data_IF_905951602845
#
_entry.id   IF_905951602845
#
_cell.length_a   1.000
_cell.length_b   1.000
_cell.length_c   1.000
_cell.angle_alpha   90.00
_cell.angle_beta   90.00
_cell.angle_gamma   90.00
#
_symmetry.space_group_name_H-M   'P 1'
#
loop_
_entity.id
_entity.type
_entity.pdbx_description
1 polymer ?
#
# COMPACT_ATOMS: atom_id res chain seq x y z
N UNK A 1 -3.15 11.27 0.89
CA UNK A 1 -4.30 11.89 0.38
C UNK A 1 -4.77 12.42 2.41
N UNK A 2 -5.18 13.45 3.02
CA UNK A 2 -6.27 13.68 4.12
C UNK A 2 -7.62 14.58 3.77
N UNK A 3 -8.50 13.37 4.43
CA UNK A 3 -9.21 13.99 4.36
C UNK A 3 -9.96 14.71 5.78
N UNK A 4 -10.81 14.97 6.16
CA UNK A 4 -11.87 15.35 6.84
C UNK A 4 -13.34 15.23 7.45
N UNK A 5 -13.56 14.27 8.58
CA UNK A 5 -14.79 13.90 8.58
C UNK A 5 -15.20 14.82 9.72
N UNK A 6 -16.58 14.85 9.93
CA UNK A 6 -17.24 15.38 11.00
C UNK A 6 -18.23 14.27 11.88
N UNK A 7 -18.14 14.26 13.21
CA UNK A 7 -19.28 13.30 13.95
C UNK A 7 -19.42 14.48 14.98
N UNK A 8 -20.86 14.47 14.88
CA UNK A 8 -21.22 15.62 15.95
C UNK A 8 -20.74 16.64 15.88
N UNK A 9 -20.19 17.13 15.63
CA UNK A 9 -19.79 18.81 15.12
C UNK A 9 -18.21 18.34 15.89
N UNK A 10 -17.55 17.19 15.38
CA UNK A 10 -16.72 17.24 15.66
C UNK A 10 -15.58 16.88 14.57
N UNK A 11 -14.50 17.45 14.00
CA UNK A 11 -13.66 17.49 13.48
C UNK A 11 -12.86 16.25 13.41
N UNK A 12 -12.44 15.19 12.55
CA UNK A 12 -11.66 14.74 12.52
C UNK A 12 -10.77 13.98 11.27
N UNK A 13 -9.40 14.47 11.24
CA UNK A 13 -8.65 14.60 10.17
C UNK A 13 -8.39 12.73 9.76
N UNK A 14 -8.18 12.15 8.32
CA UNK A 14 -7.89 11.06 8.88
C UNK A 14 -6.83 10.54 7.19
N UNK A 15 -6.00 10.15 7.18
CA UNK A 15 -4.75 9.65 6.25
C UNK A 15 -5.54 8.68 5.14
N UNK A 16 -6.27 8.66 4.15
CA UNK A 16 -6.71 7.85 3.44
C UNK A 16 -5.51 6.91 2.46
N UNK A 17 -4.30 7.40 1.84
CA UNK A 17 -3.58 7.16 1.27
C UNK A 17 -2.37 6.09 1.84
N UNK A 18 -1.15 6.90 1.88
CA UNK A 18 0.39 6.14 2.62
C UNK A 18 -0.26 6.85 4.46
N UNK A 19 -0.08 5.89 4.77
CA UNK A 19 -0.44 6.43 6.26
C UNK A 19 0.87 6.10 7.08
N UNK A 20 1.39 4.80 7.10
CA UNK A 20 2.49 4.52 7.92
C UNK A 20 3.84 4.21 7.49
N UNK A 21 5.11 4.36 8.15
CA UNK A 21 6.10 4.05 7.40
C UNK A 21 7.46 3.49 8.86
N UNK A 22 8.45 3.18 8.30
CA UNK A 22 9.59 2.61 9.97
C UNK A 22 10.87 3.41 9.24
N UNK A 23 11.59 3.12 10.26
CA UNK A 23 13.05 3.70 9.68
C UNK A 23 13.85 2.54 9.14
N UNK A 24 13.59 1.35 8.89
CA UNK A 24 14.10 0.24 8.19
C UNK A 24 14.04 0.49 6.94
N UNK A 25 12.80 0.12 6.32
CA UNK A 25 12.32 0.19 4.77
C UNK A 25 12.08 1.25 4.18
N UNK A 26 11.83 2.66 5.24
CA UNK A 26 12.12 3.96 4.69
C UNK A 26 13.05 5.01 4.56
N UNK A 27 14.60 4.45 4.84
CA UNK A 27 15.38 5.47 5.14
C UNK A 27 15.35 7.14 3.99
N UNK A 28 14.93 6.99 2.83
CA UNK A 28 14.72 8.19 2.04
C UNK A 28 13.51 9.01 3.01
N UNK A 29 12.60 8.15 2.95
CA UNK A 29 11.44 9.10 3.33
C UNK A 29 11.81 10.02 5.14
N UNK A 30 12.08 9.35 5.83
CA UNK A 30 13.07 9.49 7.32
C UNK A 30 13.83 10.47 7.21
N UNK A 31 14.89 10.70 5.76
CA UNK A 31 15.85 11.62 5.90
C UNK A 31 15.04 12.91 5.46
N UNK A 32 14.01 12.75 4.45
CA UNK A 32 13.26 13.84 3.86
C UNK A 32 12.11 14.53 4.80
N UNK A 33 11.48 13.68 6.02
CA UNK A 33 11.00 13.98 7.10
C UNK A 33 12.42 14.95 7.81
N UNK A 34 13.14 14.56 8.12
CA UNK A 34 14.55 15.40 9.12
C UNK A 34 14.72 16.34 8.41
N UNK A 35 15.29 16.25 7.53
CA UNK A 35 15.42 17.90 6.30
C UNK A 35 14.63 18.48 6.46
N UNK A 36 13.12 18.54 6.25
CA UNK A 36 12.55 18.96 6.39
C UNK A 36 11.83 19.50 7.74
N UNK A 37 12.20 19.34 8.44
CA UNK A 37 11.62 19.25 9.99
C UNK A 37 10.01 18.80 10.81
N UNK A 38 10.03 17.63 9.53
CA UNK A 38 8.73 17.46 9.85
C UNK A 38 7.98 16.11 10.90
N UNK A 39 7.56 16.62 12.11
CA UNK A 39 6.91 16.00 13.42
C UNK A 39 6.52 14.29 12.35
N UNK A 40 6.95 12.89 13.39
CA UNK A 40 6.27 12.08 13.48
C UNK A 40 5.96 11.09 14.67
N UNK A 41 5.29 10.85 14.77
CA UNK A 41 5.20 10.22 16.17
C UNK A 41 4.60 8.49 16.41
N UNK A 42 4.92 7.58 16.89
CA UNK A 42 5.03 6.04 17.22
C UNK A 42 3.67 5.65 16.42
N UNK A 43 2.62 5.12 15.79
CA UNK A 43 2.01 4.25 15.29
C UNK A 43 1.98 2.71 16.22
N UNK A 44 0.88 2.24 15.58
CA UNK A 44 0.53 0.94 15.37
C UNK A 44 -0.61 0.52 14.55
N UNK A 45 0.70 -0.18 13.62
CA UNK A 45 0.65 -1.16 12.73
C UNK A 45 0.05 -2.48 13.01
N UNK A 46 -1.56 -2.48 13.03
CA UNK A 46 -2.49 -4.05 13.47
C UNK A 46 -3.29 -4.52 12.46
N UNK A 47 -3.70 -5.58 12.52
CA UNK A 47 -3.98 -6.02 11.68
C UNK A 47 -5.22 -7.23 12.52
N UNK A 48 -6.63 -7.14 11.79
CA UNK A 48 -7.70 -7.92 12.64
C UNK A 48 -8.75 -7.65 11.76
N UNK A 49 -9.36 -9.35 12.23
CA UNK A 49 -10.57 -9.98 10.92
C UNK A 49 -11.34 -10.17 11.70
N UNK A 50 -12.45 -9.46 11.29
CA UNK A 50 -13.84 -10.00 12.12
C UNK A 50 -14.68 -10.50 10.47
N UNK A 51 -15.24 -12.00 10.82
CA UNK A 51 -16.29 -12.27 9.69
C UNK A 51 -18.07 -12.20 9.98
N UNK A 52 -18.41 -11.92 9.38
CA UNK A 52 -19.98 -11.24 9.85
C UNK A 52 -20.47 -12.53 9.83
N UNK A 53 -21.74 -12.48 11.02
CA UNK A 53 -22.64 -13.69 11.12
C UNK A 53 -21.90 -14.50 11.87
N UNK A 54 -20.76 -14.31 12.49
CA UNK A 54 -19.94 -15.39 13.02
C UNK A 54 -19.56 -14.67 14.42
N UNK A 55 -19.01 -15.88 15.27
CA UNK A 55 -17.80 -15.20 16.36
C UNK A 55 -16.68 -15.22 16.23
N UNK A 56 -15.64 -15.53 14.90
CA UNK A 56 -14.41 -15.35 14.12
C UNK A 56 -13.96 -13.82 14.33
N UNK A 57 -13.38 -13.89 15.30
CA UNK A 57 -12.64 -12.37 15.22
C UNK A 57 -11.38 -12.86 15.85
N UNK A 58 -10.23 -11.55 15.54
CA UNK A 58 -9.29 -11.59 16.47
C UNK A 58 -7.99 -10.49 15.75
N UNK A 59 -7.08 -10.39 16.29
CA UNK A 59 -6.27 -9.25 16.28
C UNK A 59 -4.60 -9.87 16.22
N UNK A 60 -3.97 -9.45 15.37
CA UNK A 60 -2.43 -9.97 14.85
C UNK A 60 -1.28 -9.40 15.91
N UNK A 61 -2.29 -8.75 16.66
CA UNK A 61 -0.89 -7.96 17.82
C UNK A 61 -0.73 -8.61 19.14
N UNK A 62 0.04 -10.27 18.73
CA UNK A 62 0.62 -11.09 19.23
C UNK A 62 -0.63 -12.11 19.87
N UNK A 63 0.26 -12.78 20.62
CA UNK A 63 -0.91 -14.12 21.42
C UNK A 63 -2.00 -13.52 22.16
N UNK A 64 -2.00 -12.29 22.97
CA UNK A 64 -2.77 -11.41 23.54
C UNK A 64 -4.08 -11.16 22.23
N UNK A 65 -3.58 -10.87 21.26
CA UNK A 65 -5.03 -10.38 20.27
C UNK A 65 -5.23 -11.32 19.89
N UNK A 66 -4.61 -12.36 19.05
CA UNK A 66 -5.13 -13.98 18.47
C UNK A 66 -6.33 -14.73 19.24
N UNK A 67 -6.08 -14.65 20.76
CA UNK A 67 -6.82 -15.22 21.61
C UNK A 67 -7.79 -14.21 22.37
N UNK A 68 -7.80 -12.89 22.34
CA UNK A 68 -8.94 -11.90 22.95
C UNK A 68 -10.36 -12.43 23.32
N UNK A 69 -10.51 -13.14 22.30
CA UNK A 69 -12.19 -13.96 22.15
C UNK A 69 -10.76 -15.24 22.46
N UNK A 70 -12.03 -15.45 23.67
CA UNK A 70 -11.45 -16.67 24.60
C UNK A 70 -12.21 -17.82 23.86
N UNK A 71 -12.96 -18.12 23.30
CA UNK A 71 -14.22 -18.72 22.39
C UNK A 71 -12.97 -19.66 21.49
N UNK A 72 -12.19 -18.71 20.70
CA UNK A 72 -11.22 -19.28 20.14
C UNK A 72 -10.13 -20.46 20.38
N UNK A 73 -9.62 -20.50 21.40
CA UNK A 73 -8.92 -21.22 22.56
C UNK A 73 -9.75 -22.96 22.03
N UNK A 74 -11.05 -23.16 22.41
CA UNK A 74 -11.94 -24.25 21.80
C UNK A 74 -12.24 -24.33 20.33
N UNK A 75 -12.11 -23.30 19.53
CA UNK A 75 -11.96 -23.75 18.25
C UNK A 75 -10.90 -24.58 17.66
N UNK A 76 -11.37 -25.50 16.76
CA UNK A 76 -10.54 -26.17 16.33
C UNK A 76 -9.95 -25.63 15.00
N UNK A 77 -10.92 -24.85 14.21
CA UNK A 77 -10.72 -24.54 12.85
C UNK A 77 -10.07 -23.13 13.13
N UNK A 78 -10.01 -22.13 14.60
CA UNK A 78 -9.43 -21.13 15.09
C UNK A 78 -8.29 -21.49 14.91
N UNK A 79 -7.99 -22.80 15.90
CA UNK A 79 -6.24 -23.30 16.18
C UNK A 79 -5.96 -24.14 15.13
N UNK A 80 -6.70 -24.41 14.03
CA UNK A 80 -5.67 -24.87 12.80
C UNK A 80 -5.32 -23.98 11.88
N UNK A 81 -6.11 -22.68 11.89
CA UNK A 81 -6.13 -21.60 10.91
C UNK A 81 -4.09 -20.80 12.08
N UNK A 82 -4.17 -20.95 13.66
CA UNK A 82 -3.06 -20.58 13.91
C UNK A 82 -2.17 -21.27 13.46
N UNK A 83 -1.76 -22.32 13.50
CA UNK A 83 -0.98 -23.15 13.13
C UNK A 83 -0.62 -22.76 12.09
N UNK A 84 -1.22 -23.37 10.79
CA UNK A 84 -0.81 -22.89 9.64
C UNK A 84 -0.13 -21.13 9.32
N UNK A 85 -0.74 -20.44 10.30
CA UNK A 85 0.45 -19.08 10.04
C UNK A 85 1.54 -19.44 10.68
N UNK A 86 1.67 -19.98 11.82
CA UNK A 86 3.31 -20.42 12.47
C UNK A 86 3.99 -21.23 11.38
N UNK A 87 3.55 -21.98 10.70
CA UNK A 87 4.33 -22.88 9.91
C UNK A 87 4.61 -21.74 8.31
N UNK A 88 2.80 -21.32 7.81
CA UNK A 88 3.36 -20.42 6.65
C UNK A 88 4.75 -19.32 7.22
N UNK A 89 4.45 -18.60 8.15
CA UNK A 89 5.38 -17.69 7.99
C UNK A 89 7.36 -17.56 8.75
N UNK A 90 7.22 -19.22 9.03
CA UNK A 90 8.13 -19.59 9.64
C UNK A 90 8.95 -20.38 8.39
N UNK A 91 8.52 -20.92 7.40
CA UNK A 91 8.86 -21.12 6.31
C UNK A 91 9.40 -19.66 5.58
N UNK A 92 8.17 -19.20 4.96
CA UNK A 92 8.10 -18.08 4.05
C UNK A 92 9.28 -16.43 4.54
N UNK A 93 9.73 -16.71 5.64
CA UNK A 93 10.99 -15.88 6.49
C UNK A 93 12.18 -15.95 5.66
N UNK A 94 12.53 -17.60 5.25
CA UNK A 94 13.63 -17.41 3.99
C UNK A 94 13.45 -18.38 2.97
N UNK A 95 12.34 -18.34 2.66
CA UNK A 95 11.85 -18.85 1.26
C UNK A 95 12.34 -17.62 -0.05
N UNK A 96 13.55 -18.18 -0.89
CA UNK A 96 14.04 -17.22 -1.93
C UNK A 96 12.90 -17.64 -2.86
N UNK A 97 11.98 -17.51 -4.08
CA UNK A 97 11.45 -17.73 -5.25
C UNK A 97 11.95 -16.90 -6.11
N UNK A 98 12.97 -18.04 -6.98
CA UNK A 98 13.51 -16.92 -8.28
C UNK A 98 12.66 -17.40 -9.35
N UNK A 99 12.39 -16.60 -10.13
CA UNK A 99 11.51 -17.07 -11.13
C UNK A 99 10.38 -18.07 -11.78
N UNK A 100 9.71 -18.43 -10.68
CA UNK A 100 8.45 -18.93 -10.64
C UNK A 100 7.16 -18.22 -11.33
N UNK A 101 6.71 -18.46 -12.21
CA UNK A 101 5.45 -17.92 -12.54
C UNK A 101 4.34 -18.37 -11.81
N UNK A 102 4.52 -18.73 -10.11
CA UNK A 102 3.00 -19.05 -9.82
C UNK A 102 2.62 -18.08 -8.75
N UNK A 103 1.40 -17.73 -8.69
CA UNK A 103 0.75 -17.02 -7.79
C UNK A 103 0.09 -17.00 -6.77
N UNK A 104 0.17 -16.26 -5.51
CA UNK A 104 0.05 -16.96 -4.10
C UNK A 104 -1.20 -17.29 -3.70
N UNK A 105 -2.08 -17.96 -4.49
CA UNK A 105 -3.45 -18.45 -4.70
C UNK A 105 -2.28 -20.18 -5.11
N UNK A 106 -1.97 -20.61 -5.80
CA UNK A 106 -1.32 -21.23 -6.21
C UNK A 106 -0.20 -22.00 -5.20
N UNK A 107 0.39 -21.30 -5.19
CA UNK A 107 1.43 -21.64 -3.56
C UNK A 107 1.04 -21.81 -2.50
N UNK A 108 -0.37 -21.18 -1.64
CA UNK A 108 -1.26 -21.71 -0.73
C UNK A 108 -1.58 -23.07 -1.26
N UNK A 109 -1.93 -23.55 -2.16
CA UNK A 109 -2.77 -25.12 -2.31
C UNK A 109 -1.71 -25.72 -2.31
N UNK A 110 -0.26 -25.57 -2.87
CA UNK A 110 0.78 -26.71 -2.80
C UNK A 110 0.79 -27.20 -1.66
N UNK A 111 1.63 -25.80 -0.80
CA UNK A 111 1.71 -26.11 0.77
C UNK A 111 0.69 -26.50 1.43
N UNK A 112 -0.39 -27.40 1.17
CA UNK A 112 -1.69 -27.69 1.62
C UNK A 112 -2.34 -27.07 2.78
N UNK A 113 -2.15 -25.68 2.70
CA UNK A 113 -2.46 -24.83 3.58
C UNK A 113 -4.23 -24.32 3.53
N UNK A 114 -4.94 -24.64 5.21
CA UNK A 114 -5.84 -24.88 5.46
C UNK A 114 -7.12 -23.66 4.73
N UNK A 115 -7.82 -23.64 4.30
CA UNK A 115 -8.99 -22.96 3.38
C UNK A 115 -9.86 -21.96 4.53
N UNK A 116 -9.72 -21.63 5.83
CA UNK A 116 -9.71 -21.00 6.91
C UNK A 116 -8.44 -19.88 6.86
N UNK A 117 -7.45 -20.68 6.95
CA UNK A 117 -6.32 -19.85 7.03
C UNK A 117 -6.02 -18.58 5.77
N UNK A 118 -6.58 -19.41 4.76
CA UNK A 118 -6.07 -19.12 3.46
C UNK A 118 -7.26 -17.66 3.40
N UNK A 119 -9.01 -18.13 3.83
CA UNK A 119 -9.50 -17.09 3.75
C UNK A 119 -10.12 -16.04 4.87
N UNK A 120 -9.44 -15.99 6.18
CA UNK A 120 -9.57 -15.61 7.30
C UNK A 120 -8.11 -15.26 7.44
N UNK A 121 -7.08 -15.29 7.02
CA UNK A 121 -5.81 -14.50 7.16
C UNK A 121 -5.38 -14.13 6.02
N UNK A 122 -4.74 -14.87 5.10
CA UNK A 122 -3.81 -14.35 4.14
C UNK A 122 -4.24 -13.09 2.83
N UNK A 123 -5.60 -13.98 2.60
CA UNK A 123 -6.16 -13.14 1.47
C UNK A 123 -7.15 -11.64 1.85
N UNK A 124 -7.63 -11.76 3.52
CA UNK A 124 -8.04 -10.71 3.98
C UNK A 124 -6.53 -9.49 4.09
N UNK A 125 -5.40 -9.69 4.66
CA UNK A 125 -4.29 -9.06 4.74
C UNK A 125 -3.60 -8.89 3.70
N UNK A 126 -3.71 -9.19 2.64
CA UNK A 126 -3.39 -9.18 1.22
C UNK A 126 -4.18 -7.33 0.58
N UNK A 127 -5.55 -8.06 0.42
CA UNK A 127 -6.21 -7.22 0.51
C UNK A 127 -6.79 -5.89 1.10
N UNK A 128 -5.89 -6.15 2.34
CA UNK A 128 -6.10 -4.90 2.93
C UNK A 128 -4.66 -4.29 2.48
N UNK A 129 -4.10 -4.87 2.80
CA UNK A 129 -2.39 -3.67 1.92
C UNK A 129 -1.97 -3.33 1.01
N UNK A 130 -2.61 -4.25 -0.36
CA UNK A 130 -2.94 -3.63 -1.80
C UNK A 130 -4.16 -3.27 -2.06
N UNK A 131 -5.33 -3.02 -1.23
CA UNK A 131 -6.56 -2.34 -1.16
C UNK A 131 -7.35 -2.97 -2.79
N UNK A 132 -7.11 -4.36 -2.78
CA UNK A 132 -7.17 -5.21 -3.66
C UNK A 132 -8.68 -5.83 -3.45
N UNK A 133 -9.45 -6.66 -4.71
CA UNK A 133 -10.66 -7.40 -4.10
C UNK A 133 -9.87 -8.41 -3.53
N UNK A 134 -10.46 -9.54 -2.99
CA UNK A 134 -9.81 -11.30 -2.58
C UNK A 134 -9.54 -11.90 -3.97
N UNK A 135 -10.00 -12.02 -4.75
CA UNK A 135 -9.80 -12.88 -6.00
C UNK A 135 -8.67 -11.98 -7.04
N UNK A 136 -8.18 -10.78 -7.03
CA UNK A 136 -7.15 -10.37 -7.68
C UNK A 136 -6.12 -10.73 -6.33
N UNK A 137 -6.29 -10.69 -5.33
CA UNK A 137 -4.95 -11.34 -3.91
C UNK A 137 -4.40 -12.41 -4.41
N UNK A 138 -5.53 -13.52 -4.82
CA UNK A 138 -4.79 -14.52 -5.07
C UNK A 138 -4.22 -15.12 -6.07
N UNK A 139 -4.13 -14.12 -7.28
CA UNK A 139 -3.79 -13.92 -8.57
C UNK A 139 -2.45 -13.29 -8.77
N UNK A 140 -1.70 -12.46 -7.18
CA UNK A 140 -0.86 -11.87 -6.96
C UNK A 140 0.78 -13.10 -7.58
N UNK A 141 1.83 -12.56 -8.16
CA UNK A 141 3.23 -13.22 -7.87
C UNK A 141 3.29 -13.67 -6.78
N UNK A 142 3.60 -14.48 -6.27
CA UNK A 142 4.26 -15.37 -4.87
C UNK A 142 5.65 -14.82 -4.65
N UNK A 143 6.37 -14.32 -5.41
CA UNK A 143 7.76 -13.45 -5.52
C UNK A 143 7.63 -12.30 -5.30
N UNK A 144 6.79 -11.65 -5.67
CA UNK A 144 6.53 -10.45 -4.99
C UNK A 144 6.05 -10.68 -3.54
N UNK A 145 4.65 -10.80 -3.18
CA UNK A 145 4.32 -11.19 -1.91
C UNK A 145 5.69 -11.55 -1.06
N UNK A 146 6.19 -12.97 -1.13
CA UNK A 146 7.45 -12.60 -0.05
C UNK A 146 8.23 -11.91 0.05
N UNK A 147 8.34 -11.00 -1.09
CA UNK A 147 9.91 -10.25 -1.08
C UNK A 147 9.15 -8.95 -0.22
N UNK A 148 7.78 -8.65 -0.29
CA UNK A 148 7.45 -7.45 0.63
C UNK A 148 7.26 -7.86 1.91
N UNK A 149 6.75 -8.86 2.39
CA UNK A 149 6.76 -9.45 3.41
C UNK A 149 8.10 -9.63 4.25
N UNK A 150 9.12 -10.24 3.54
CA UNK A 150 10.28 -10.33 4.33
C UNK A 150 10.91 -8.93 4.57
N UNK A 151 10.54 -7.62 3.52
CA UNK A 151 11.33 -6.85 3.39
C UNK A 151 11.00 -5.56 4.88
N UNK A 152 9.26 -5.97 4.99
CA UNK A 152 8.51 -5.39 5.85
C UNK A 152 8.26 -6.03 7.22
N UNK A 153 9.41 -7.13 7.12
CA UNK A 153 9.68 -8.22 8.48
C UNK A 153 7.81 -8.67 9.30
N UNK A 154 6.66 -8.69 8.57
CA UNK A 154 5.49 -9.21 8.65
C UNK A 154 5.81 -10.57 8.75
N UNK A 155 6.46 -11.87 8.61
CA UNK A 155 6.47 -12.73 8.89
C UNK A 155 7.38 -13.36 10.23
N UNK A 156 7.64 -12.11 10.76
CA UNK A 156 8.39 -11.93 12.48
C UNK A 156 6.89 -11.99 13.35
N UNK A 157 7.24 -12.87 14.36
CA UNK A 157 6.31 -12.70 15.67
C UNK A 157 6.98 -12.17 16.90
N UNK A 158 8.27 -11.47 16.78
CA UNK A 158 9.12 -10.91 17.40
C UNK A 158 9.67 -9.83 17.02
N UNK A 159 10.17 -8.73 17.58
CA UNK A 159 11.26 -8.09 17.05
C UNK A 159 10.54 -6.79 15.37
N UNK A 160 9.37 -6.74 15.51
CA UNK A 160 8.53 -6.30 14.41
C UNK A 160 9.37 -4.83 14.21
N UNK A 161 9.24 -4.01 13.30
CA UNK A 161 10.27 -2.53 13.34
C UNK A 161 8.94 -1.91 13.86
N UNK A 162 9.56 -1.10 14.75
CA UNK A 162 8.28 -0.12 15.26
C UNK A 162 8.11 1.21 13.97
N UNK A 163 6.57 1.06 13.96
CA UNK A 163 5.60 1.66 12.83
C UNK A 163 5.60 3.24 13.17
N UNK A 164 5.35 4.33 12.41
CA UNK A 164 5.54 5.74 12.83
C UNK A 164 4.35 5.98 11.81
N UNK A 165 3.72 7.58 12.24
CA UNK A 165 2.92 8.19 11.28
C UNK A 165 3.02 9.65 11.44
N UNK A 166 3.07 10.70 10.15
CA UNK A 166 3.28 11.69 10.54
C UNK A 166 1.93 12.71 11.32
N UNK A 167 3.08 13.00 12.46
CA UNK A 167 2.04 13.72 13.24
C UNK A 167 1.18 14.95 12.95
N UNK A 168 -0.01 15.22 13.44
CA UNK A 168 -0.99 15.92 12.69
C UNK A 168 -1.85 15.94 11.35
N UNK A 169 -1.36 14.12 10.92
CA UNK A 169 -1.67 13.86 9.26
C UNK A 169 -0.73 14.26 8.49
N UNK A 170 -0.71 13.33 7.10
CA UNK A 170 -0.06 14.23 5.95
C UNK A 170 -0.24 15.06 5.33
N UNK A 171 -0.93 15.88 5.38
CA UNK A 171 -1.59 16.82 4.69
C UNK A 171 -0.51 17.82 5.70
N UNK A 172 0.43 17.74 6.90
CA UNK A 172 0.90 18.84 7.19
C UNK A 172 2.47 19.04 6.60
N UNK A 173 3.15 17.77 6.46
CA UNK A 173 4.19 17.88 5.56
C UNK A 173 4.13 18.39 3.83
N UNK A 174 2.85 18.09 3.27
CA UNK A 174 2.16 18.05 2.18
C UNK A 174 2.52 19.80 1.78
N UNK A 175 1.20 20.16 3.17
CA UNK A 175 1.85 21.92 3.19
C UNK A 175 2.78 22.51 3.34
N UNK A 176 4.01 21.90 3.86
CA UNK A 176 5.34 22.29 4.25
C UNK A 176 6.07 22.43 3.09
N UNK A 177 5.78 21.39 2.01
CA UNK A 177 6.38 21.10 0.68
C UNK A 177 6.24 22.50 0.13
N UNK A 178 4.87 22.28 0.16
CA UNK A 178 4.26 23.40 -1.20
C UNK A 178 4.21 24.44 -0.84
N UNK A 179 4.59 25.12 0.31
CA UNK A 179 5.34 26.43 0.77
C UNK A 179 6.66 26.54 0.45
N UNK A 180 7.32 25.63 0.25
CA UNK A 180 9.03 26.02 -0.24
C UNK A 180 9.31 25.93 -1.52
N UNK A 181 8.05 25.79 -2.34
CA UNK A 181 8.09 26.27 -4.08
C UNK A 181 8.01 26.89 -4.19
N UNK A 182 8.94 27.64 -5.34
CA UNK A 182 9.28 29.18 -5.34
C UNK A 182 8.06 29.53 -6.79
N UNK A 183 7.79 28.17 -7.51
CA UNK A 183 7.32 28.05 -8.58
C UNK A 183 5.46 28.47 -8.64
N UNK A 184 4.86 28.56 -9.48
CA UNK A 184 3.55 28.67 -9.56
C UNK A 184 3.05 27.23 -9.43
N UNK A 185 1.27 27.43 -8.59
CA UNK A 185 0.68 26.68 -8.08
C UNK A 185 -0.35 25.88 -8.66
N UNK A 186 -0.69 25.51 -9.64
CA UNK A 186 -2.24 24.97 -10.49
C UNK A 186 -3.29 24.34 -9.73
N UNK A 187 -4.34 24.78 -9.25
CA UNK A 187 -5.09 23.87 -8.60
C UNK A 187 -6.28 23.89 -10.06
N UNK A 188 -7.05 22.67 -9.42
CA UNK A 188 -8.09 22.00 -10.14
C UNK A 188 -7.84 22.15 -11.64
N UNK A 189 -6.52 22.20 -12.55
CA UNK A 189 -6.19 22.33 -14.03
C UNK A 189 -5.84 20.94 -14.13
N UNK A 190 -7.07 20.46 -14.70
CA UNK A 190 -7.02 18.97 -15.22
C UNK A 190 -6.16 18.76 -16.53
N UNK A 191 -4.91 18.07 -16.33
CA UNK A 191 -4.35 18.01 -17.43
C UNK A 191 -5.26 16.72 -18.13
N UNK A 192 -4.83 17.45 -20.05
CA UNK A 192 -5.76 16.76 -20.85
C UNK A 192 -4.60 15.91 -22.05
N UNK A 193 -3.79 16.02 -21.85
CA UNK A 193 -2.99 15.85 -23.35
C UNK A 193 -1.59 16.43 -22.61
N UNK A 194 -0.18 15.75 -23.26
CA UNK A 194 0.84 16.24 -23.20
C UNK A 194 2.14 15.90 -24.15
N UNK A 195 2.26 16.95 -25.33
CA UNK A 195 2.84 16.71 -26.51
C UNK A 195 4.06 17.09 -26.84
N UNK A 196 5.09 16.08 -27.50
CA UNK A 196 6.39 16.14 -27.05
C UNK A 196 6.48 17.30 -28.57
N UNK A 197 7.75 18.13 -28.08
CA UNK A 197 7.96 18.72 -29.06
C UNK A 197 10.06 18.34 -29.61
N UNK A 198 10.58 18.93 -30.84
CA UNK A 198 11.53 19.13 -30.64
C UNK A 198 12.55 19.62 -29.58
N UNK A 199 11.90 20.84 -29.19
CA UNK A 199 12.75 21.62 -27.94
C UNK A 199 11.10 21.08 -26.76
N UNK A 200 11.44 20.95 -25.74
CA UNK A 200 10.28 20.54 -24.98
C UNK A 200 9.10 20.01 -24.79
N UNK A 201 8.01 20.47 -24.32
CA UNK A 201 6.44 19.74 -23.95
C UNK A 201 5.60 20.95 -24.26
N UNK A 202 4.60 20.75 -24.52
CA UNK A 202 3.24 21.44 -24.31
C UNK A 202 2.04 20.53 -23.77
N UNK A 203 1.63 21.11 -22.42
CA UNK A 203 0.87 20.68 -21.28
C UNK A 203 -0.71 21.11 -21.52
N UNK A 204 -1.36 20.63 -21.77
CA UNK A 204 -2.83 20.98 -22.40
C UNK A 204 -3.79 20.90 -21.02
N UNK A 205 -4.53 21.68 -20.54
CA UNK A 205 -5.32 21.90 -19.53
C UNK A 205 -7.01 22.04 -20.41
N UNK A 206 -7.97 21.73 -19.32
CA UNK A 206 -9.07 22.45 -19.37
C UNK A 206 -9.99 22.35 -21.03
N UNK A 207 -9.21 22.10 -21.81
CA UNK A 207 -9.29 21.73 -23.49
C UNK A 207 -8.22 21.41 -24.24
N UNK A 208 -8.63 21.46 -25.29
CA UNK A 208 -7.84 21.49 -26.34
C UNK A 208 -6.67 22.85 -26.99
N UNK A 209 -7.51 23.97 -26.27
CA UNK A 209 -7.42 25.08 -26.63
C UNK A 209 -6.10 25.67 -26.11
N UNK A 210 -5.99 25.34 -24.76
CA UNK A 210 -5.04 25.83 -23.64
C UNK A 210 -3.99 24.96 -23.10
N UNK A 211 -2.53 26.00 -23.70
CA UNK A 211 -1.59 24.92 -22.91
C UNK A 211 -0.21 25.71 -22.75
N UNK A 212 0.26 24.94 -21.59
CA UNK A 212 1.99 25.56 -20.91
C UNK A 212 2.98 24.64 -21.84
N UNK A 213 4.16 25.46 -22.36
CA UNK A 213 4.88 24.88 -22.99
C UNK A 213 6.48 24.74 -21.55
N UNK A 214 6.48 23.45 -21.46
CA UNK A 214 7.79 23.29 -20.94
C UNK A 214 8.80 22.54 -21.14
N UNK A 215 10.21 22.51 -20.39
CA UNK A 215 11.56 22.09 -20.67
C UNK A 215 11.03 20.58 -20.55
N UNK A 216 11.03 20.27 -19.16
CA UNK A 216 10.32 18.93 -19.17
C UNK A 216 8.97 18.81 -17.85
N UNK A 217 8.87 17.41 -18.07
CA UNK A 217 7.92 17.42 -17.01
C UNK A 217 7.52 15.77 -16.66
N UNK A 218 7.53 15.85 -15.21
CA UNK A 218 7.20 15.11 -14.59
C UNK A 218 5.70 14.40 -14.16
N UNK A 219 5.34 13.42 -14.21
CA UNK A 219 3.86 12.65 -14.33
C UNK A 219 4.38 11.91 -13.17
N UNK A 220 3.19 12.30 -11.88
CA UNK A 220 3.19 11.79 -10.55
C UNK A 220 1.40 10.57 -10.52
N UNK A 221 1.18 10.61 -11.63
CA UNK A 221 0.05 10.12 -11.99
C UNK A 221 0.02 8.63 -11.29
N UNK A 222 -0.99 8.20 -11.80
CA UNK A 222 -0.94 6.35 -11.89
C UNK A 222 -0.70 6.19 -13.46
N UNK A 223 0.08 5.23 -13.59
CA UNK A 223 0.69 4.76 -15.19
C UNK A 223 0.25 4.16 -15.87
N UNK A 224 -1.07 4.05 -15.91
CA UNK A 224 -2.02 3.70 -16.92
C UNK A 224 -2.79 5.40 -17.43
N UNK A 225 -3.09 6.07 -16.42
CA UNK A 225 -3.04 7.74 -16.33
C UNK A 225 -2.52 8.41 -16.95
N UNK A 226 -0.97 8.33 -16.67
CA UNK A 226 0.55 8.72 -17.46
C UNK A 226 0.35 8.02 -18.63
N UNK A 227 -0.04 7.19 -19.50
CA UNK A 227 -0.15 6.51 -20.62
C UNK A 227 -1.38 7.29 -21.45
N UNK A 228 -2.66 7.67 -20.63
CA UNK A 228 -3.64 8.38 -21.37
C UNK A 228 -3.05 9.87 -21.96
N UNK A 229 -2.44 10.38 -21.00
CA UNK A 229 -1.89 11.77 -21.06
C UNK A 229 -0.97 11.87 -22.37
N UNK A 230 -0.07 10.85 -22.61
CA UNK A 230 0.88 10.69 -23.43
C UNK A 230 0.24 11.05 -25.16
N UNK A 231 1.04 11.88 -25.42
CA UNK A 231 0.03 11.81 -27.29
C UNK A 231 1.31 11.25 -27.57
N UNK A 232 1.03 10.06 -28.85
CA UNK A 232 2.30 9.41 -29.26
C UNK A 232 2.74 8.55 -28.35
N UNK A 233 2.32 8.19 -27.41
CA UNK A 233 3.82 6.93 -26.41
C UNK A 233 4.75 6.47 -27.22
N UNK A 234 5.54 6.29 -27.26
CA UNK A 234 7.23 5.13 -27.18
C UNK A 234 6.27 3.43 -27.64
N UNK A 235 6.71 2.85 -27.60
CA UNK A 235 6.59 1.62 -27.92
C UNK A 235 6.90 0.75 -26.62
N UNK A 236 8.05 1.46 -26.18
CA UNK A 236 8.67 0.73 -24.43
C UNK A 236 7.82 1.58 -23.21
N UNK A 237 7.22 2.55 -23.73
CA UNK A 237 5.94 3.53 -22.80
C UNK A 237 4.57 2.59 -22.69
N UNK A 238 4.08 2.25 -23.94
CA UNK A 238 3.12 1.61 -24.03
C UNK A 238 3.44 -0.14 -23.34
N UNK A 239 4.19 -0.31 -23.45
CA UNK A 239 4.56 -1.98 -22.95
C UNK A 239 4.74 -1.83 -21.58
N UNK A 240 5.11 -0.58 -21.26
CA UNK A 240 5.61 -0.33 -19.61
C UNK A 240 4.52 -0.10 -19.06
N UNK A 241 3.82 0.65 -19.37
CA UNK A 241 2.78 1.53 -18.75
C UNK A 241 1.63 0.90 -18.71
N UNK A 242 1.15 0.35 -19.82
CA UNK A 242 -0.06 -0.82 -20.31
C UNK A 242 -0.02 -1.57 -18.78
N UNK A 243 1.02 -2.25 -18.46
CA UNK A 243 1.03 -3.48 -17.50
C UNK A 243 0.46 -2.92 -16.04
N UNK A 244 0.35 -1.46 -15.84
CA UNK A 244 -0.44 -0.93 -14.69
C UNK A 244 -1.79 -0.61 -14.78
N UNK A 245 -2.65 -1.57 -14.30
CA UNK A 245 -4.15 -1.82 -14.53
C UNK A 245 -4.86 -1.93 -13.19
#
# INVERSE_FOLDING_TARGET
HTIDLFFDEKKVSVDIGFIVFNFKTYPNLINFFRENDIHIEKSNMSFSVSVDNTKFEYCGKGLKGIFSNKSNLFNIEFLKMFFDILKFYKKSDQEIISNEKITLGEYLERNKLSKIFINYHIIPMVSAIWSMPPYEASKMPISFFLKFFQNHGLFKLKNRPQWYTVSNRSRTYVSKIVSQISGEHYKNYKVTKIVRKSSGLDLYYGGESEFFDYDKVILATHADEALRLIENPTEDEKNILSNFS
#
